data_IF_604508745960
#
_entry.id   IF_604508745960
#
_cell.length_a   1.000
_cell.length_b   1.000
_cell.length_c   1.000
_cell.angle_alpha   90.00
_cell.angle_beta   90.00
_cell.angle_gamma   90.00
#
_symmetry.space_group_name_H-M   'P 1'
#
loop_
_entity.id
_entity.type
_entity.pdbx_description
1 polymer ?
#
# COMPACT_ATOMS: atom_id res chain seq x y z
N UNK A 1 -30.08 -10.88 -8.60
CA UNK A 1 -31.52 -11.73 -8.84
C UNK A 1 -31.52 -11.24 -7.38
N UNK A 2 -32.63 -10.32 -6.84
CA UNK A 2 -33.15 -10.02 -5.49
C UNK A 2 -34.41 -11.02 -4.94
N UNK A 3 -33.44 -11.06 -3.44
CA UNK A 3 -34.51 -11.96 -2.59
C UNK A 3 -35.92 -11.21 -2.07
N UNK A 4 -37.09 -12.17 -2.47
CA UNK A 4 -38.41 -11.67 -1.97
C UNK A 4 -38.60 -11.35 -0.97
N UNK A 5 -39.61 -10.12 -0.71
CA UNK A 5 -39.74 -9.99 0.81
C UNK A 5 -40.46 -11.15 1.55
N UNK A 6 -41.34 -11.84 0.80
CA UNK A 6 -42.12 -12.94 1.45
C UNK A 6 -42.36 -14.32 0.21
N UNK A 7 -42.65 -14.77 1.12
CA UNK A 7 -42.59 -16.56 -0.09
C UNK A 7 -43.65 -17.31 0.05
N UNK A 8 -44.76 -17.52 -0.49
CA UNK A 8 -46.02 -17.72 -0.83
C UNK A 8 -45.82 -19.61 -0.85
N UNK A 9 -46.03 -20.33 0.39
CA UNK A 9 -45.88 -22.14 0.01
C UNK A 9 -47.36 -22.22 0.12
N UNK A 10 -48.61 -21.61 -0.13
CA UNK A 10 -49.84 -21.99 -0.17
C UNK A 10 -50.79 -22.24 0.80
N UNK A 11 -50.10 -22.84 1.50
CA UNK A 11 -50.47 -23.24 2.80
C UNK A 11 -49.77 -21.97 4.07
N UNK A 12 -49.19 -21.42 3.59
CA UNK A 12 -48.29 -20.59 4.88
C UNK A 12 -47.58 -18.96 4.35
N UNK A 13 -47.50 -18.10 4.54
CA UNK A 13 -46.44 -16.97 4.22
C UNK A 13 -45.73 -16.91 4.87
N UNK A 14 -44.40 -17.15 4.41
CA UNK A 14 -43.18 -17.12 5.01
C UNK A 14 -42.19 -15.68 4.95
N UNK A 15 -42.05 -14.99 5.79
CA UNK A 15 -41.09 -13.56 5.30
C UNK A 15 -39.52 -13.91 5.35
N UNK A 16 -38.94 -13.47 4.12
CA UNK A 16 -37.71 -13.38 3.87
C UNK A 16 -36.83 -12.57 4.81
N UNK A 17 -37.15 -11.61 5.47
CA UNK A 17 -36.87 -10.26 5.97
C UNK A 17 -35.59 -11.06 6.91
N UNK A 18 -35.43 -12.00 7.67
CA UNK A 18 -34.36 -12.37 8.41
C UNK A 18 -32.99 -12.76 7.51
N UNK A 19 -33.75 -13.05 6.46
CA UNK A 19 -32.72 -14.23 5.24
C UNK A 19 -32.02 -12.74 4.83
N UNK A 20 -32.86 -12.05 4.50
CA UNK A 20 -32.35 -10.39 3.59
C UNK A 20 -31.01 -9.77 3.94
N UNK A 21 -31.64 -9.78 5.51
CA UNK A 21 -31.08 -8.80 6.61
C UNK A 21 -29.42 -9.84 6.76
N UNK A 22 -29.86 -11.13 6.91
CA UNK A 22 -28.45 -11.91 7.46
C UNK A 22 -27.69 -12.03 6.17
N UNK A 23 -27.97 -12.23 4.71
CA UNK A 23 -27.13 -12.10 3.59
C UNK A 23 -26.46 -10.69 3.23
N UNK A 24 -27.26 -9.42 3.57
CA UNK A 24 -26.76 -8.11 3.02
C UNK A 24 -25.47 -7.37 4.26
N UNK A 25 -25.45 -8.10 5.82
CA UNK A 25 -24.85 -7.89 7.10
C UNK A 25 -23.39 -9.18 6.35
N UNK A 26 -23.69 -10.48 5.77
CA UNK A 26 -22.53 -10.87 5.33
C UNK A 26 -22.19 -10.61 4.19
N UNK A 27 -22.38 -10.13 3.24
CA UNK A 27 -21.85 -9.73 2.21
C UNK A 27 -21.17 -8.36 2.42
N UNK A 28 -22.01 -7.09 3.49
CA UNK A 28 -21.00 -6.04 3.90
C UNK A 28 -19.66 -6.24 4.88
N UNK A 29 -20.06 -7.39 5.56
CA UNK A 29 -18.77 -8.30 6.22
C UNK A 29 -17.74 -8.42 5.25
N UNK A 30 -18.05 -9.54 4.53
CA UNK A 30 -17.01 -9.66 2.95
C UNK A 30 -16.49 -8.52 2.40
N UNK A 31 -17.37 -7.16 2.08
CA UNK A 31 -16.74 -6.26 1.54
C UNK A 31 -15.79 -5.88 2.11
N UNK A 32 -16.28 -5.31 3.49
CA UNK A 32 -15.26 -4.88 4.64
C UNK A 32 -13.89 -5.54 4.74
N UNK A 33 -14.05 -6.84 5.00
CA UNK A 33 -12.92 -7.50 4.90
C UNK A 33 -12.10 -7.55 3.99
N UNK A 34 -12.44 -7.59 2.48
CA UNK A 34 -11.63 -7.36 1.34
C UNK A 34 -10.73 -6.15 1.17
N UNK A 35 -11.21 -4.94 1.86
CA UNK A 35 -11.28 -3.96 1.80
C UNK A 35 -9.71 -3.61 2.59
N UNK A 36 -9.83 -4.31 3.94
CA UNK A 36 -8.99 -4.22 5.05
C UNK A 36 -7.62 -5.18 4.53
N UNK A 37 -7.93 -6.46 4.28
CA UNK A 37 -7.13 -7.10 3.33
C UNK A 37 -6.44 -6.48 2.60
N UNK A 38 -7.05 -5.38 1.62
CA UNK A 38 -6.27 -4.81 0.58
C UNK A 38 -5.47 -4.10 1.06
N UNK A 39 -5.82 -2.89 2.40
CA UNK A 39 -5.16 -2.21 2.87
C UNK A 39 -3.65 -2.75 3.55
N UNK A 40 -4.20 -4.00 4.01
CA UNK A 40 -3.02 -4.37 4.45
C UNK A 40 -2.07 -4.74 3.59
N UNK A 41 -2.28 -5.43 2.25
CA UNK A 41 -0.80 -5.80 1.04
C UNK A 41 -0.60 -4.29 1.10
N UNK A 42 -1.51 -3.52 0.45
CA UNK A 42 -0.61 -1.71 0.48
C UNK A 42 0.77 -1.39 1.35
N UNK A 43 -0.05 -1.70 3.01
CA UNK A 43 0.93 -1.20 3.76
C UNK A 43 2.22 -2.26 3.83
N UNK A 44 2.42 -3.40 3.43
CA UNK A 44 3.30 -4.49 3.11
C UNK A 44 4.34 -4.38 2.03
N UNK A 45 3.79 -3.55 0.75
CA UNK A 45 4.86 -2.81 -0.39
C UNK A 45 4.95 -1.62 -0.14
N UNK A 46 4.24 -0.89 1.00
CA UNK A 46 4.86 0.46 1.74
C UNK A 46 6.45 -0.03 2.11
N UNK A 47 5.92 -0.71 3.15
CA UNK A 47 7.35 -1.44 3.94
C UNK A 47 8.34 -2.04 3.14
N UNK A 48 8.08 -2.72 1.93
CA UNK A 48 9.39 -3.17 1.16
C UNK A 48 9.94 -2.12 0.58
N UNK A 49 9.41 -0.81 -0.17
CA UNK A 49 9.64 0.05 -0.42
C UNK A 49 10.57 0.94 0.06
N UNK A 50 10.28 1.13 1.32
CA UNK A 50 11.18 1.51 2.38
C UNK A 50 12.39 0.71 2.59
N UNK A 51 12.28 0.06 2.77
CA UNK A 51 13.48 -0.87 2.92
C UNK A 51 14.40 -1.16 1.74
N UNK A 52 13.84 -1.57 0.67
CA UNK A 52 15.03 -0.98 -0.45
C UNK A 52 15.90 0.08 -0.46
N UNK A 53 14.92 1.37 -0.14
CA UNK A 53 15.09 2.22 -0.08
C UNK A 53 16.49 2.91 1.21
N UNK A 54 16.40 1.99 2.37
CA UNK A 54 17.29 1.98 3.42
C UNK A 54 18.61 1.24 3.14
N UNK A 55 18.59 0.24 2.12
CA UNK A 55 19.59 -0.18 2.14
C UNK A 55 20.80 0.61 1.24
N UNK A 56 20.04 1.76 0.39
CA UNK A 56 20.54 2.63 -0.31
C UNK A 56 21.17 3.53 0.90
N UNK A 57 20.05 4.00 1.59
CA UNK A 57 21.07 4.68 2.94
C UNK A 57 22.07 4.46 3.67
N UNK A 58 22.19 2.95 3.91
CA UNK A 58 23.02 2.93 4.61
C UNK A 58 24.36 2.75 3.67
N UNK A 59 24.43 2.29 2.72
CA UNK A 59 25.43 2.20 1.96
C UNK A 59 26.01 3.83 1.52
N UNK A 60 25.04 4.64 1.69
CA UNK A 60 25.56 6.18 1.72
C UNK A 60 26.26 6.41 2.64
N UNK A 61 26.24 6.38 3.93
CA UNK A 61 26.74 6.64 5.38
C UNK A 61 27.66 6.07 5.39
N UNK A 62 28.10 4.91 4.49
CA UNK A 62 29.61 4.04 5.15
C UNK A 62 30.59 5.37 4.39
N UNK A 63 31.50 5.44 5.28
CA UNK A 63 32.94 6.64 5.54
C UNK A 63 34.16 5.20 5.01
N UNK A 64 34.26 5.74 3.51
CA UNK A 64 35.64 4.92 2.57
C UNK A 64 36.91 4.98 3.28
N UNK A 65 37.72 4.03 4.04
CA UNK A 65 39.12 4.02 4.63
C UNK A 65 39.73 4.03 3.53
N UNK A 66 39.55 3.59 2.67
CA UNK A 66 40.75 3.23 1.83
C UNK A 66 40.35 3.91 0.43
N UNK A 67 40.99 4.19 -1.04
CA UNK A 67 40.93 4.75 -2.42
C UNK A 67 40.37 4.00 -3.15
N UNK A 68 40.79 2.64 -2.69
CA UNK A 68 39.74 1.31 -3.35
C UNK A 68 38.45 1.83 -2.72
N UNK A 69 38.05 1.60 -1.71
CA UNK A 69 36.17 2.07 -1.34
C UNK A 69 36.51 3.52 -1.56
N UNK A 70 36.65 4.43 -1.85
CA UNK A 70 36.71 5.54 -2.12
C UNK A 70 36.10 5.46 -3.53
N UNK A 71 36.29 4.72 -5.01
CA UNK A 71 36.45 4.18 -6.00
C UNK A 71 34.84 3.58 -5.92
N UNK A 72 34.78 2.38 -5.47
CA UNK A 72 33.41 1.93 -5.28
C UNK A 72 32.07 2.68 -4.96
N UNK A 73 32.08 3.58 -3.66
CA UNK A 73 31.28 4.42 -3.41
C UNK A 73 31.07 5.56 -4.45
N UNK A 74 31.78 5.59 -5.06
CA UNK A 74 31.74 6.65 -6.22
C UNK A 74 30.81 6.56 -7.42
N UNK A 75 31.26 4.87 -7.93
CA UNK A 75 30.65 3.98 -9.08
C UNK A 75 29.26 3.75 -8.40
N UNK A 76 28.79 3.67 -7.05
CA UNK A 76 27.66 3.21 -6.42
C UNK A 76 26.58 4.27 -6.63
N UNK A 77 27.25 5.43 -6.17
CA UNK A 77 26.56 6.86 -6.03
C UNK A 77 26.27 7.25 -7.21
N UNK A 78 26.66 7.32 -8.54
CA UNK A 78 26.17 7.01 -10.03
C UNK A 78 25.13 6.07 -10.34
N UNK A 79 24.93 5.22 -9.79
CA UNK A 79 23.98 4.00 -10.17
C UNK A 79 22.60 4.34 -9.13
N UNK A 80 23.02 5.19 -8.17
CA UNK A 80 21.79 5.44 -7.18
C UNK A 80 20.85 6.51 -7.74
N UNK A 81 20.61 7.04 -8.87
CA UNK A 81 19.76 8.05 -9.84
C UNK A 81 19.23 6.94 -10.34
N UNK A 82 19.64 5.89 -10.94
CA UNK A 82 18.96 5.09 -11.99
C UNK A 82 17.87 4.01 -11.00
N UNK A 83 18.57 3.44 -9.78
CA UNK A 83 17.99 2.86 -8.70
C UNK A 83 16.52 3.39 -8.40
N UNK A 84 16.46 4.51 -8.05
CA UNK A 84 15.29 5.49 -7.48
C UNK A 84 14.61 5.58 -8.61
N UNK A 85 14.77 5.89 -10.33
CA UNK A 85 14.06 6.05 -11.24
C UNK A 85 13.27 4.27 -11.05
N UNK A 86 13.87 3.58 -11.28
CA UNK A 86 13.54 2.02 -11.24
C UNK A 86 12.36 1.59 -10.33
N UNK A 87 12.40 2.36 -8.85
CA UNK A 87 11.28 2.16 -8.04
C UNK A 87 9.94 3.33 -7.89
N UNK A 88 10.83 4.34 -8.71
CA UNK A 88 9.59 5.23 -9.08
C UNK A 88 7.95 4.42 -9.65
N UNK A 89 8.36 3.60 -10.24
CA UNK A 89 6.47 2.79 -10.50
C UNK A 89 6.29 2.10 -9.34
N UNK A 90 6.98 1.69 -8.57
CA UNK A 90 6.54 0.94 -7.49
C UNK A 90 5.87 1.85 -6.40
N UNK A 91 6.06 2.83 -6.27
CA UNK A 91 5.77 3.90 -5.57
C UNK A 91 4.48 4.28 -6.24
N UNK A 92 4.16 4.86 -7.33
CA UNK A 92 3.29 4.82 -7.93
C UNK A 92 2.26 4.40 -7.94
N UNK A 93 2.30 2.92 -8.11
CA UNK A 93 1.18 1.73 -8.06
C UNK A 93 0.96 1.79 -6.66
N UNK A 94 1.60 2.00 -5.03
CA UNK A 94 1.42 1.41 -4.01
C UNK A 94 0.76 3.44 -3.64
N UNK A 95 0.31 4.39 -4.13
CA UNK A 95 0.07 5.19 -4.35
C UNK A 95 -1.43 5.19 -5.03
N UNK A 96 -1.69 4.89 -6.17
CA UNK A 96 -2.72 4.21 -7.02
C UNK A 96 -3.44 3.89 -6.01
N UNK A 97 -2.99 2.62 -5.34
CA UNK A 97 -3.79 1.45 -4.74
C UNK A 97 -4.50 2.20 -3.21
N UNK A 98 -3.84 3.53 -2.64
CA UNK A 98 -4.77 4.27 -1.86
C UNK A 98 -5.34 4.65 -2.38
N UNK A 99 -5.30 5.41 -3.91
CA UNK A 99 -6.41 6.36 -4.41
C UNK A 99 -7.54 4.66 -4.42
N UNK A 100 -7.65 3.37 -4.96
CA UNK A 100 -8.44 2.81 -5.27
C UNK A 100 -9.23 2.61 -4.07
N UNK A 101 -7.90 2.49 -2.43
CA UNK A 101 -9.28 2.42 -1.31
C UNK A 101 -9.89 3.12 -0.62
N UNK A 102 -9.29 5.02 -1.33
CA UNK A 102 -10.43 6.31 -1.03
C UNK A 102 -11.44 6.06 -2.06
N UNK A 103 -11.61 5.67 -3.32
CA UNK A 103 -12.71 5.24 -3.70
C UNK A 103 -13.99 4.62 -3.78
N UNK A 104 -13.09 3.78 -2.63
CA UNK A 104 -14.06 2.69 -1.92
C UNK A 104 -14.72 3.45 -0.89
N UNK A 105 -14.49 4.52 -0.27
CA UNK A 105 -14.89 4.96 1.12
C UNK A 105 -14.30 4.47 2.68
N UNK A 106 -12.75 3.63 2.16
CA UNK A 106 -12.18 2.61 3.15
C UNK A 106 -11.77 4.37 4.16
N UNK A 107 -11.79 3.49 5.49
CA UNK A 107 -11.42 4.68 6.51
C UNK A 107 -10.27 4.09 6.92
N UNK A 108 -9.05 5.06 6.59
CA UNK A 108 -7.66 4.84 7.00
C UNK A 108 -7.37 5.41 8.19
N UNK A 109 -6.66 4.99 8.93
CA UNK A 109 -6.05 5.31 10.08
C UNK A 109 -4.58 5.96 9.86
N UNK A 110 -4.10 6.40 11.07
CA UNK A 110 -2.87 8.07 10.85
C UNK A 110 -1.98 7.16 10.79
N UNK A 111 -1.85 5.61 10.91
CA UNK A 111 -0.87 4.90 10.57
C UNK A 111 -0.65 4.92 8.95
N UNK A 112 -1.33 4.88 8.33
CA UNK A 112 -1.67 4.53 6.78
C UNK A 112 -1.34 5.76 6.24
N UNK A 113 -1.99 6.84 6.54
CA UNK A 113 -1.60 8.12 5.88
C UNK A 113 -0.05 8.73 6.10
N UNK A 114 0.41 8.40 7.32
CA UNK A 114 1.96 7.84 7.60
C UNK A 114 2.76 7.28 6.29
N UNK A 115 2.75 5.79 6.04
CA UNK A 115 2.86 5.34 4.75
C UNK A 115 2.86 5.78 3.97
N UNK A 116 1.17 6.21 3.66
CA UNK A 116 1.22 6.83 2.15
C UNK A 116 2.60 8.07 1.90
N UNK A 117 2.55 8.92 3.00
CA UNK A 117 3.19 10.30 2.70
C UNK A 117 4.94 9.79 2.66
N UNK A 118 5.03 8.75 3.90
CA UNK A 118 6.44 8.47 3.83
C UNK A 118 6.94 8.07 2.97
N UNK A 119 6.47 7.02 2.25
CA UNK A 119 6.61 6.16 0.56
C UNK A 119 6.41 7.21 -0.27
N UNK A 120 5.67 8.23 -0.35
CA UNK A 120 5.85 9.02 -1.55
C UNK A 120 7.53 10.32 -1.32
N UNK A 121 7.39 10.74 0.09
CA UNK A 121 8.76 11.45 0.46
C UNK A 121 10.15 10.44 -0.02
N UNK A 122 10.00 9.22 0.25
CA UNK A 122 11.18 8.65 0.03
C UNK A 122 12.67 8.92 -1.60
N UNK A 123 11.84 9.40 -2.65
CA UNK A 123 12.48 9.52 -3.57
C UNK A 123 13.60 10.75 -3.22
N UNK A 124 12.64 12.02 -2.79
CA UNK A 124 13.06 13.34 -2.71
C UNK A 124 14.15 13.28 -1.46
N UNK A 125 14.12 12.15 -0.43
CA UNK A 125 15.42 12.06 0.45
C UNK A 125 16.35 11.51 0.24
N UNK A 126 16.30 10.50 -0.54
CA UNK A 126 17.37 10.13 -1.04
C UNK A 126 17.98 11.28 -2.19
N UNK A 127 17.27 11.65 -2.86
CA UNK A 127 18.40 12.55 -3.69
C UNK A 127 19.07 14.31 -3.23
N UNK A 128 17.89 14.24 -1.80
CA UNK A 128 18.62 15.77 -1.14
C UNK A 128 20.23 14.84 -0.60
N UNK A 129 19.92 13.70 -0.14
CA UNK A 129 21.59 12.77 0.42
C UNK A 129 22.22 12.88 -0.32
N UNK A 130 22.15 12.82 -1.67
CA UNK A 130 23.46 12.34 -2.73
C UNK A 130 23.76 14.10 -3.10
N UNK A 131 22.74 14.95 -2.80
CA UNK A 131 23.14 16.25 -3.06
C UNK A 131 24.25 17.30 -1.50
N UNK A 132 23.76 16.61 -0.86
CA UNK A 132 24.58 17.21 0.42
C UNK A 132 26.02 16.40 0.27
#
# INVERSE_FOLDING_TARGET
>A
QSIPHQANLGICLVSCEAIRRELSDKHTLIATRELETYCRITRERCLSIERDFNSIRVTLQRTPETIEGLVEMREHLATIPKVVADQTPAIEEALSQFALLDSFGYRFTKDDFGARWDTFALPKSIGDQVAS
#
